data_IF_163139973658
#
_entry.id   IF_163139973658
#
_cell.length_a   1.000
_cell.length_b   1.000
_cell.length_c   1.000
_cell.angle_alpha   90.00
_cell.angle_beta   90.00
_cell.angle_gamma   90.00
#
_symmetry.space_group_name_H-M   'P 1'
#
loop_
_entity.id
_entity.type
_entity.pdbx_description
1 polymer ?
#
# COMPACT_ATOMS: atom_id res chain seq x y z
N UNK A 1 6.26 27.85 19.23
CA UNK A 1 5.78 26.18 19.68
C UNK A 1 5.07 25.55 18.88
N UNK A 2 5.32 24.32 17.60
CA UNK A 2 6.16 23.91 17.40
C UNK A 2 7.53 23.91 16.30
N UNK A 3 8.67 23.21 16.33
CA UNK A 3 9.53 22.44 17.08
C UNK A 3 8.81 21.37 16.55
N UNK A 4 10.60 20.96 15.55
CA UNK A 4 10.82 19.91 14.29
C UNK A 4 10.61 18.53 15.29
N UNK A 5 10.19 17.47 14.75
CA UNK A 5 10.16 16.45 14.32
C UNK A 5 10.29 15.75 13.10
N UNK A 6 11.21 15.79 12.35
CA UNK A 6 11.72 15.16 11.34
C UNK A 6 12.19 13.79 12.42
N UNK A 7 11.36 12.64 12.75
CA UNK A 7 11.85 11.53 13.44
C UNK A 7 12.15 10.79 12.72
N UNK A 8 13.37 10.73 11.20
CA UNK A 8 13.89 9.53 11.19
C UNK A 8 14.21 8.57 13.05
N UNK A 9 13.88 7.38 13.10
CA UNK A 9 14.59 6.39 13.43
C UNK A 9 13.53 5.25 13.80
N UNK A 10 13.93 4.35 12.68
CA UNK A 10 13.34 2.75 13.31
C UNK A 10 12.21 2.79 13.86
N UNK A 11 11.28 2.91 12.50
CA UNK A 11 9.67 2.62 13.35
C UNK A 11 9.59 0.75 12.85
N UNK A 12 9.31 -0.10 14.13
CA UNK A 12 8.70 -0.93 13.56
C UNK A 12 7.99 -1.33 12.26
N UNK A 13 8.33 -2.74 12.12
CA UNK A 13 7.39 -3.26 10.57
C UNK A 13 6.11 -2.68 10.88
N UNK A 14 5.24 -2.79 12.15
CA UNK A 14 4.17 -2.46 11.69
C UNK A 14 3.73 -1.03 11.76
N UNK A 15 4.44 -0.03 11.50
CA UNK A 15 4.59 0.96 11.06
C UNK A 15 4.25 1.14 9.59
N UNK A 16 5.55 0.79 9.20
CA UNK A 16 5.82 0.89 7.78
C UNK A 16 4.20 -0.09 7.16
N UNK A 17 4.30 -1.15 7.60
CA UNK A 17 2.86 -1.34 7.07
C UNK A 17 1.60 -0.48 6.89
N UNK A 18 1.47 0.10 8.22
CA UNK A 18 0.27 0.89 8.57
C UNK A 18 0.29 1.78 7.60
N UNK A 19 1.39 2.58 7.33
CA UNK A 19 1.90 3.62 6.28
C UNK A 19 1.05 3.09 4.90
N UNK A 20 1.91 2.13 4.36
CA UNK A 20 1.59 1.58 3.10
C UNK A 20 -0.05 0.55 2.70
N UNK A 21 -0.42 0.23 4.00
CA UNK A 21 -2.01 -0.13 3.76
C UNK A 21 -2.68 1.51 3.51
N UNK A 22 -2.48 2.42 4.16
CA UNK A 22 -3.27 4.11 4.30
C UNK A 22 -2.92 4.49 2.70
N UNK A 23 -1.46 4.20 2.13
CA UNK A 23 -0.80 4.91 0.66
C UNK A 23 -1.94 3.89 -0.16
N UNK A 24 -2.16 2.57 -0.15
CA UNK A 24 -3.35 1.90 -0.70
C UNK A 24 -4.26 2.75 -1.18
N UNK A 25 -4.77 2.59 0.59
CA UNK A 25 -6.27 2.95 0.41
C UNK A 25 -6.53 4.08 0.21
N UNK A 26 -5.49 5.44 0.05
CA UNK A 26 -6.05 6.55 -0.77
C UNK A 26 -5.72 6.51 -2.06
N UNK A 27 -4.19 5.62 -2.40
CA UNK A 27 -4.96 5.32 -3.87
C UNK A 27 -5.79 4.96 -4.73
N UNK A 28 -6.87 3.65 -4.06
CA UNK A 28 -8.06 3.00 -4.37
C UNK A 28 -9.48 3.77 -4.29
N UNK A 29 -9.28 4.58 -3.45
CA UNK A 29 -10.35 5.93 -3.25
C UNK A 29 -10.17 7.16 -4.38
N UNK A 30 -8.60 7.39 -4.65
CA UNK A 30 -8.55 8.54 -5.86
C UNK A 30 -9.84 7.74 -7.05
N UNK A 31 -9.16 6.52 -7.19
CA UNK A 31 -10.13 5.82 -8.55
C UNK A 31 -11.43 5.52 -8.51
N UNK A 32 -11.23 5.11 -7.30
CA UNK A 32 -12.96 4.20 -7.16
C UNK A 32 -13.94 5.41 -6.37
N UNK A 33 -13.69 6.68 -6.17
CA UNK A 33 -14.52 7.64 -5.96
C UNK A 33 -15.12 7.52 -4.39
N UNK A 34 -14.74 6.35 -3.48
CA UNK A 34 -15.51 5.74 -2.67
C UNK A 34 -14.58 6.45 -1.53
N UNK A 35 -15.49 6.62 -0.06
CA UNK A 35 -14.81 7.33 1.22
C UNK A 35 -13.67 6.56 1.45
N UNK A 36 -12.45 6.75 1.66
CA UNK A 36 -11.28 6.11 2.52
C UNK A 36 -11.91 5.52 4.05
N UNK A 37 -12.63 5.72 4.80
CA UNK A 37 -13.44 5.42 5.87
C UNK A 37 -13.95 4.04 5.70
N UNK A 38 -14.64 3.64 3.97
CA UNK A 38 -15.46 2.74 4.07
C UNK A 38 -14.09 1.38 3.58
N UNK A 39 -13.14 2.06 3.26
CA UNK A 39 -11.81 0.78 3.45
C UNK A 39 -11.04 0.54 4.48
N UNK A 40 -11.35 -1.28 4.67
CA UNK A 40 -11.00 -1.97 5.55
C UNK A 40 -9.87 -2.29 4.96
N UNK A 41 -8.70 -2.93 5.84
CA UNK A 41 -7.36 -3.41 5.81
C UNK A 41 -7.84 -4.67 5.12
N UNK A 42 -8.96 -5.79 6.08
CA UNK A 42 -9.69 -6.71 5.82
C UNK A 42 -9.97 -6.59 4.10
N UNK A 43 -10.02 -5.98 3.67
CA UNK A 43 -11.22 -6.04 2.13
C UNK A 43 -10.59 -6.30 1.46
N UNK A 44 -11.22 -7.42 0.73
CA UNK A 44 -10.39 -8.15 -0.57
C UNK A 44 -10.32 -7.46 -1.59
N UNK A 45 -8.70 -8.08 -2.05
CA UNK A 45 -8.04 -7.28 -3.38
C UNK A 45 -9.73 -7.27 -4.74
N UNK A 46 -9.85 -8.60 -4.86
CA UNK A 46 -11.24 -8.67 -5.77
C UNK A 46 -12.60 -7.85 -5.30
N UNK A 47 -12.84 -7.30 -4.33
CA UNK A 47 -14.10 -6.26 -4.31
C UNK A 47 -13.27 -4.64 -4.27
N UNK A 48 -12.11 -4.01 -4.18
CA UNK A 48 -11.84 -3.05 -4.18
C UNK A 48 -11.39 -2.68 -5.62
N UNK A 49 -11.85 -3.47 -6.97
CA UNK A 49 -11.77 -3.06 -8.29
C UNK A 49 -10.42 -3.60 -8.28
N UNK A 50 -10.00 -3.98 -8.28
CA UNK A 50 -8.04 -3.75 -8.97
C UNK A 50 -7.97 -4.53 -9.78
N UNK A 51 -8.35 -4.01 -10.99
CA UNK A 51 -8.17 -4.61 -12.67
C UNK A 51 -7.10 -5.05 -12.73
N UNK A 52 -6.81 -5.61 -14.55
CA UNK A 52 -5.52 -5.64 -14.79
C UNK A 52 -4.75 -4.64 -14.83
N UNK A 53 -5.51 -3.27 -15.53
CA UNK A 53 -4.43 -1.86 -15.60
C UNK A 53 -4.56 -1.26 -14.80
N UNK A 54 -5.36 -1.28 -13.77
CA UNK A 54 -5.04 -0.33 -11.98
C UNK A 54 -4.18 -1.38 -11.74
N UNK A 55 -3.82 -2.64 -11.46
CA UNK A 55 -2.89 -3.07 -10.72
C UNK A 55 -1.38 -2.70 -11.24
N UNK A 56 -1.17 -3.04 -13.12
CA UNK A 56 0.00 -2.46 -13.18
C UNK A 56 0.40 -1.08 -13.14
N UNK A 57 -0.93 0.25 -13.32
CA UNK A 57 -0.80 1.59 -12.46
C UNK A 57 -0.06 1.48 -10.95
N UNK A 58 -0.31 0.84 -10.38
CA UNK A 58 -0.73 0.69 -9.23
C UNK A 58 0.77 0.28 -9.03
N UNK A 59 1.42 -1.00 -9.94
CA UNK A 59 2.70 -1.27 -9.87
C UNK A 59 4.01 -0.18 -9.97
N UNK A 60 3.94 0.46 -10.94
CA UNK A 60 4.71 1.87 -11.57
C UNK A 60 4.28 2.82 -10.51
N UNK A 61 3.25 3.17 -9.93
CA UNK A 61 3.16 4.21 -8.70
C UNK A 61 3.92 3.69 -7.20
N UNK A 62 3.95 2.33 -7.17
CA UNK A 62 4.62 1.78 -6.04
C UNK A 62 6.21 1.62 -6.53
N UNK A 63 6.80 1.18 -7.20
CA UNK A 63 8.26 1.63 -7.91
C UNK A 63 8.69 3.14 -7.65
N UNK A 64 7.91 3.76 -8.29
CA UNK A 64 8.39 5.10 -7.91
C UNK A 64 8.71 5.74 -6.45
N UNK A 65 7.36 5.74 -6.03
CA UNK A 65 7.38 5.95 -4.70
C UNK A 65 8.83 5.68 -3.70
N UNK A 66 8.31 4.46 -3.86
CA UNK A 66 9.18 3.20 -2.95
C UNK A 66 10.85 2.45 -3.16
N UNK A 67 10.41 2.90 -4.50
CA UNK A 67 12.05 2.47 -4.99
C UNK A 67 12.14 0.51 -5.00
N UNK A 68 10.96 -0.21 -4.67
CA UNK A 68 11.02 -1.68 -5.11
C UNK A 68 10.30 -1.76 -5.98
N UNK A 69 11.19 -3.01 -6.53
CA UNK A 69 10.36 -3.55 -7.77
C UNK A 69 9.35 -4.45 -7.26
N UNK A 70 7.92 -4.36 -7.87
CA UNK A 70 6.74 -5.27 -8.15
C UNK A 70 6.45 -5.30 -9.31
N UNK A 71 5.46 -6.73 -9.05
CA UNK A 71 5.00 -7.12 -10.69
C UNK A 71 3.42 -7.37 -10.29
N UNK A 72 2.80 -7.55 -11.44
CA UNK A 72 0.68 -7.59 -11.03
C UNK A 72 0.70 -9.29 -10.55
N UNK A 73 1.62 -9.93 -10.51
CA UNK A 73 1.96 -11.33 -10.29
C UNK A 73 2.14 -11.65 -8.71
N UNK A 74 2.36 -10.25 -7.95
CA UNK A 74 2.31 -10.61 -6.68
C UNK A 74 1.70 -9.63 -6.07
N UNK A 75 0.12 -9.33 -6.56
CA UNK A 75 -0.84 -8.69 -6.09
C UNK A 75 -1.63 -10.23 -6.00
N UNK A 76 -1.62 -10.85 -6.90
CA UNK A 76 -2.06 -12.33 -6.95
C UNK A 76 -1.23 -12.90 -5.83
N UNK A 77 -0.82 -12.93 -4.93
CA UNK A 77 -0.44 -13.68 -3.85
C UNK A 77 -1.12 -13.29 -3.00
N UNK A 78 -1.64 -12.05 -2.44
CA UNK A 78 -2.27 -11.82 -1.64
C UNK A 78 -3.89 -11.71 -1.23
N UNK A 79 -4.66 -11.97 -0.61
CA UNK A 79 -6.66 -12.15 -0.59
C UNK A 79 -6.59 -10.45 -0.41
N UNK A 80 -6.12 -9.80 0.85
CA UNK A 80 -6.13 -8.53 1.16
C UNK A 80 -5.79 -7.21 1.00
N UNK A 81 -6.13 -6.21 1.33
CA UNK A 81 -5.43 -5.64 1.22
C UNK A 81 -4.40 -5.21 2.60
N UNK A 82 -4.69 -5.19 3.71
CA UNK A 82 -3.52 -5.86 5.02
C UNK A 82 -2.44 -6.43 4.46
N UNK A 83 -3.00 -7.73 3.80
CA UNK A 83 -1.79 -8.71 3.42
C UNK A 83 -1.12 -8.12 2.09
N UNK A 84 -1.77 -7.34 0.95
CA UNK A 84 -0.52 -6.47 0.07
C UNK A 84 0.46 -5.60 1.10
N UNK A 85 -0.30 -4.83 2.15
CA UNK A 85 0.62 -3.97 2.52
C UNK A 85 1.42 -4.06 3.41
N UNK A 86 1.61 -5.55 4.11
CA UNK A 86 2.62 -6.54 4.37
C UNK A 86 3.09 -6.79 4.09
N UNK A 87 3.26 -7.38 2.94
CA UNK A 87 4.04 -7.58 1.64
C UNK A 87 4.96 -6.63 1.49
N UNK A 88 4.63 -5.74 0.95
CA UNK A 88 5.13 -4.39 0.08
C UNK A 88 6.26 -3.92 1.01
N UNK A 89 5.65 -3.95 2.69
CA UNK A 89 6.38 -3.43 3.99
C UNK A 89 7.77 -4.09 3.69
N UNK A 90 7.39 -5.35 3.79
CA UNK A 90 8.71 -6.26 3.90
C UNK A 90 9.84 -6.18 2.93
N UNK A 91 9.10 -5.68 1.46
CA UNK A 91 9.83 -5.57 0.24
C UNK A 91 10.55 -4.45 0.15
N UNK A 92 10.11 -3.31 0.81
CA UNK A 92 10.54 -2.02 1.32
C UNK A 92 11.86 -1.82 2.40
N UNK A 93 11.44 -3.21 3.25
CA UNK A 93 12.25 -3.08 4.19
C UNK A 93 13.78 -4.29 4.15
N UNK A 94 13.73 -4.99 3.03
CA UNK A 94 14.60 -5.59 2.56
C UNK A 94 16.02 -5.21 1.46
N UNK A 95 15.15 -4.13 1.13
CA UNK A 95 16.05 -3.46 -0.25
C UNK A 95 16.87 -2.20 0.53
#
# INVERSE_FOLDING_TARGET
>A
MQGENMSDTTTAPTDAVSSMTSWLIDRITFYDQVDPANITPDAPLTELGLDSIYVLTLCGDIEDTYAVAVDPTFFGEFATLGELGEGLAARVAAG
#
